data_IF_814206451395
#
_entry.id   IF_814206451395
#
_cell.length_a   1.000
_cell.length_b   1.000
_cell.length_c   1.000
_cell.angle_alpha   90.00
_cell.angle_beta   90.00
_cell.angle_gamma   90.00
#
_symmetry.space_group_name_H-M   'P 1'
#
loop_
_entity.id
_entity.type
_entity.pdbx_description
1 polymer ?
#
# COMPACT_ATOMS: atom_id res chain seq x y z
N UNK A 1 -15.02 10.86 -0.31
CA UNK A 1 -15.31 11.99 -0.56
C UNK A 1 -14.19 13.15 -0.69
N UNK A 2 -14.18 14.02 -1.57
CA UNK A 2 -13.28 15.08 -2.19
C UNK A 2 -13.80 16.39 -2.14
N UNK A 3 -13.16 17.65 -0.96
CA UNK A 3 -13.85 18.48 -1.29
C UNK A 3 -13.58 19.65 -2.00
N UNK A 4 -12.16 19.07 -2.36
CA UNK A 4 -11.68 19.99 -3.56
C UNK A 4 -11.73 19.75 -4.80
N UNK A 5 -12.35 18.67 -5.50
CA UNK A 5 -12.18 18.22 -6.69
C UNK A 5 -13.39 18.90 -7.48
N UNK A 6 -12.87 19.25 -8.90
CA UNK A 6 -14.06 19.39 -10.00
C UNK A 6 -14.25 18.33 -10.73
N UNK A 7 -15.45 18.21 -10.78
CA UNK A 7 -16.47 17.44 -11.22
C UNK A 7 -17.07 17.57 -12.68
N UNK A 8 -17.47 16.75 -13.55
CA UNK A 8 -18.05 17.35 -15.09
C UNK A 8 -18.92 16.18 -14.67
N UNK A 9 -20.43 16.43 -15.34
CA UNK A 9 -21.33 15.85 -15.63
C UNK A 9 -21.41 15.43 -16.93
N UNK A 10 -21.12 13.81 -17.07
CA UNK A 10 -21.41 13.05 -18.37
C UNK A 10 -22.24 12.42 -18.45
N UNK A 11 -22.97 12.21 -19.73
CA UNK A 11 -24.17 10.74 -19.91
C UNK A 11 -23.89 9.80 -18.96
N UNK A 12 -22.62 9.49 -18.63
CA UNK A 12 -22.52 8.22 -17.86
C UNK A 12 -22.61 8.29 -16.52
N UNK A 13 -22.35 9.89 -16.05
CA UNK A 13 -22.34 10.39 -14.52
C UNK A 13 -21.45 11.55 -14.02
N UNK A 14 -20.91 11.72 -13.30
CA UNK A 14 -20.08 12.58 -12.86
C UNK A 14 -18.48 11.92 -13.19
N UNK A 15 -17.88 12.59 -13.61
CA UNK A 15 -16.29 12.54 -14.09
C UNK A 15 -15.71 13.47 -13.34
N UNK A 16 -14.39 13.03 -12.31
CA UNK A 16 -13.46 13.78 -11.83
C UNK A 16 -12.93 14.36 -12.76
N UNK A 17 -12.76 15.73 -12.94
CA UNK A 17 -11.95 16.10 -14.27
C UNK A 17 -10.82 16.68 -13.33
N UNK A 18 -10.84 17.51 -12.71
CA UNK A 18 -9.62 17.77 -11.77
C UNK A 18 -9.29 17.01 -9.94
N UNK A 19 -8.19 16.18 -10.03
CA UNK A 19 -8.07 15.40 -9.32
C UNK A 19 -7.46 16.61 -7.52
N UNK A 20 -8.09 16.92 -6.82
CA UNK A 20 -7.56 17.92 -5.66
C UNK A 20 -7.39 16.85 -4.96
N UNK A 21 -6.49 17.10 -3.84
CA UNK A 21 -6.20 16.32 -2.51
C UNK A 21 -7.07 17.17 -1.25
N UNK A 22 -7.25 16.58 0.02
CA UNK A 22 -6.95 15.43 0.53
C UNK A 22 -8.20 14.41 -0.04
N UNK A 23 -8.75 13.16 -0.50
CA UNK A 23 -9.26 12.55 -0.27
C UNK A 23 -9.67 11.48 0.86
N UNK A 24 -10.50 11.29 1.21
CA UNK A 24 -11.36 10.64 2.40
C UNK A 24 -12.50 9.25 1.33
N UNK A 25 -11.89 8.06 1.66
CA UNK A 25 -12.58 6.75 1.75
C UNK A 25 -13.26 6.37 2.93
N UNK A 26 -14.53 5.88 3.26
CA UNK A 26 -15.29 5.48 4.37
C UNK A 26 -15.72 4.03 3.90
N UNK A 27 -15.64 2.96 3.97
CA UNK A 27 -16.60 2.02 4.13
C UNK A 27 -17.13 1.13 5.24
N UNK A 28 -18.05 0.54 5.20
CA UNK A 28 -18.81 -0.01 6.08
C UNK A 28 -19.54 -1.64 5.84
N UNK A 29 -18.68 -2.35 5.80
CA UNK A 29 -19.31 -4.05 5.56
C UNK A 29 -19.93 -4.83 6.62
N UNK A 30 -20.81 -5.17 5.99
CA UNK A 30 -21.43 -5.76 7.40
C UNK A 30 -22.02 -7.42 6.55
N UNK A 31 -21.44 -8.12 7.83
CA UNK A 31 -22.25 -9.58 7.09
C UNK A 31 -23.42 -10.35 7.53
N UNK A 32 -24.26 -10.51 7.08
CA UNK A 32 -25.94 -11.14 7.41
C UNK A 32 -26.36 -12.28 8.10
N UNK A 33 -26.35 -13.10 8.96
CA UNK A 33 -26.45 -13.92 9.46
C UNK A 33 -27.39 -14.64 8.32
N UNK A 34 -27.48 -16.30 8.22
CA UNK A 34 -28.50 -16.71 7.38
C UNK A 34 -28.90 -16.10 5.59
N UNK A 35 -28.23 -15.10 5.67
CA UNK A 35 -28.20 -14.69 3.88
C UNK A 35 -27.47 -15.50 2.99
N UNK A 36 -27.78 -16.67 1.94
CA UNK A 36 -27.21 -17.06 1.21
C UNK A 36 -26.23 -18.00 2.07
N UNK A 37 -26.59 -18.80 2.66
CA UNK A 37 -25.97 -19.85 3.84
C UNK A 37 -24.85 -19.24 4.54
N UNK A 38 -25.05 -18.45 4.70
CA UNK A 38 -23.80 -17.40 5.27
C UNK A 38 -23.77 -17.53 6.97
N UNK A 39 -22.66 -18.71 7.45
CA UNK A 39 -22.74 -18.64 9.16
C UNK A 39 -21.62 -17.54 9.66
N UNK A 40 -20.99 -16.71 8.99
CA UNK A 40 -20.22 -15.22 9.51
C UNK A 40 -21.15 -14.62 9.68
N UNK A 41 -20.58 -14.15 11.32
CA UNK A 41 -21.41 -12.72 11.63
C UNK A 41 -20.37 -11.20 12.32
N UNK A 42 -19.95 -10.53 11.16
CA UNK A 42 -18.73 -9.50 11.23
C UNK A 42 -19.59 -8.15 10.38
N UNK A 43 -18.85 -7.29 11.13
CA UNK A 43 -18.53 -6.34 10.82
C UNK A 43 -17.49 -5.54 10.53
N UNK A 44 -17.15 -4.59 9.49
CA UNK A 44 -16.03 -3.80 9.21
C UNK A 44 -15.85 -2.92 8.88
N UNK A 45 -15.04 -1.85 8.99
CA UNK A 45 -15.08 -0.28 9.21
C UNK A 45 -13.82 -0.05 8.27
N UNK A 46 -13.49 0.31 7.10
CA UNK A 46 -12.52 0.91 6.66
C UNK A 46 -12.08 2.01 6.35
N UNK A 47 -11.41 3.00 6.92
CA UNK A 47 -11.19 3.89 6.42
C UNK A 47 -9.45 4.52 5.57
N UNK A 48 -9.93 5.09 4.94
CA UNK A 48 -8.44 5.56 3.45
C UNK A 48 -8.69 7.06 3.44
N UNK A 49 -7.18 7.83 3.24
CA UNK A 49 -6.83 8.90 3.05
C UNK A 49 -5.98 9.15 1.85
N UNK A 50 -6.10 9.65 0.93
CA UNK A 50 -4.79 10.04 0.22
C UNK A 50 -4.63 11.92 0.25
N UNK A 51 -3.48 12.04 -0.12
CA UNK A 51 -2.85 13.76 0.48
C UNK A 51 -2.04 13.58 -0.65
N UNK A 52 -2.04 14.28 -1.33
CA UNK A 52 -0.92 14.75 -2.30
C UNK A 52 -0.83 16.14 -2.47
N UNK A 53 1.01 16.55 -1.91
CA UNK A 53 0.82 17.95 -2.01
C UNK A 53 2.12 18.36 -3.58
N UNK A 54 1.74 19.08 -4.48
CA UNK A 54 2.57 19.60 -5.41
C UNK A 54 3.18 20.48 -5.11
N UNK A 55 3.99 20.78 -4.95
CA UNK A 55 5.32 22.11 -4.50
C UNK A 55 5.78 23.35 -5.94
N UNK A 56 5.49 24.46 -5.84
CA UNK A 56 5.66 25.22 -6.95
C UNK A 56 6.96 24.71 -7.36
N UNK A 57 8.40 24.09 -6.76
CA UNK A 57 9.72 23.90 -7.41
C UNK A 57 9.40 22.37 -8.34
N UNK A 58 8.39 21.77 -8.26
CA UNK A 58 7.99 20.62 -9.54
C UNK A 58 8.07 19.08 -8.18
N UNK A 59 8.61 19.23 -7.21
CA UNK A 59 8.55 17.95 -6.08
C UNK A 59 6.86 17.88 -5.67
N UNK A 60 6.78 16.36 -5.12
CA UNK A 60 5.80 15.94 -4.78
C UNK A 60 6.12 15.23 -3.63
N UNK A 61 4.89 15.63 -2.71
CA UNK A 61 4.71 14.51 -1.61
C UNK A 61 3.58 13.74 -1.99
N UNK A 62 3.56 12.25 -1.88
CA UNK A 62 2.18 11.58 -1.49
C UNK A 62 2.22 11.31 0.37
N UNK A 63 1.27 10.71 0.80
CA UNK A 63 0.32 10.93 2.13
C UNK A 63 -0.57 9.53 1.83
N UNK A 64 -0.40 8.63 2.10
CA UNK A 64 -1.60 7.59 2.27
C UNK A 64 -1.70 7.56 3.50
N UNK A 65 -2.73 7.70 4.13
CA UNK A 65 -3.33 6.78 5.61
C UNK A 65 -4.50 5.60 5.26
N UNK A 66 -4.28 4.97 5.57
CA UNK A 66 -5.38 3.41 5.66
C UNK A 66 -5.36 3.31 7.33
N UNK A 67 -6.45 2.96 7.81
CA UNK A 67 -7.19 2.04 8.99
C UNK A 67 -7.89 0.98 8.77
N UNK A 68 -8.73 0.32 9.40
CA UNK A 68 -9.50 -0.71 9.60
C UNK A 68 -9.44 -1.20 10.81
N UNK A 69 -11.11 -1.43 10.95
CA UNK A 69 -11.37 -2.41 12.41
C UNK A 69 -12.62 -3.70 11.84
N UNK A 70 -12.52 -4.97 12.34
CA UNK A 70 -12.93 -6.00 11.87
C UNK A 70 -13.42 -6.26 13.07
N UNK A 71 -14.79 -6.57 13.59
CA UNK A 71 -15.70 -7.03 14.87
C UNK A 71 -16.27 -8.23 15.19
N UNK A 72 -16.48 -9.49 15.21
CA UNK A 72 -16.92 -10.36 14.83
C UNK A 72 -16.48 -11.81 14.57
N UNK A 73 -17.05 -12.77 14.53
CA UNK A 73 -16.60 -14.18 13.74
C UNK A 73 -15.78 -13.50 12.09
N UNK A 74 -14.53 -13.34 12.10
CA UNK A 74 -14.41 -12.98 10.54
C UNK A 74 -13.69 -14.27 9.76
N UNK A 75 -13.93 -14.40 8.62
CA UNK A 75 -13.32 -15.16 8.22
C UNK A 75 -11.90 -15.01 7.41
N UNK A 76 -10.85 -15.71 7.62
CA UNK A 76 -9.39 -15.45 7.21
C UNK A 76 -9.49 -14.71 5.78
N UNK A 77 -10.38 -14.74 4.67
CA UNK A 77 -10.45 -13.66 3.65
C UNK A 77 -10.93 -12.09 3.69
N UNK A 78 -11.10 -12.20 5.42
CA UNK A 78 -11.87 -10.48 5.35
C UNK A 78 -10.69 -10.26 6.58
N UNK A 79 -9.72 -11.29 6.92
CA UNK A 79 -8.70 -10.29 7.59
C UNK A 79 -8.13 -9.02 6.87
N UNK A 80 -7.24 -8.27 7.94
CA UNK A 80 -5.93 -7.51 6.82
C UNK A 80 -5.00 -8.39 6.82
N UNK A 81 -4.54 -7.89 5.87
CA UNK A 81 -3.16 -8.42 5.32
C UNK A 81 -2.11 -7.45 4.99
N UNK A 82 -2.61 -6.32 4.82
CA UNK A 82 -1.72 -5.19 4.82
C UNK A 82 -0.68 -4.77 3.48
N UNK A 83 -1.17 -5.55 2.31
CA UNK A 83 -1.22 -5.34 1.30
C UNK A 83 0.24 -5.58 1.07
N UNK A 84 0.58 -6.47 1.00
CA UNK A 84 2.56 -7.44 0.65
C UNK A 84 2.81 -7.44 -0.48
N UNK A 85 3.50 -7.19 -0.77
CA UNK A 85 4.22 -7.77 -2.20
C UNK A 85 5.21 -8.47 -2.42
N UNK A 86 5.69 -8.88 -1.22
CA UNK A 86 6.82 -10.41 -1.67
C UNK A 86 6.82 -11.85 -1.66
N UNK A 87 6.68 -12.39 -2.92
CA UNK A 87 5.97 -13.66 -2.76
C UNK A 87 6.82 -14.95 -2.32
N UNK A 88 8.43 -14.81 -1.62
CA UNK A 88 9.37 -15.23 -1.57
C UNK A 88 10.13 -15.20 -0.72
N UNK A 89 10.38 -15.66 0.70
CA UNK A 89 11.36 -15.62 1.45
C UNK A 89 12.91 -16.55 0.82
N UNK A 90 13.23 -16.85 -0.01
CA UNK A 90 14.31 -18.11 -0.47
C UNK A 90 15.51 -17.39 -1.25
N UNK A 91 15.18 -16.08 -2.03
CA UNK A 91 16.57 -15.51 -2.94
C UNK A 91 16.02 -14.47 -2.99
N UNK A 92 17.19 -12.94 -3.16
CA UNK A 92 16.51 -11.85 -3.39
C UNK A 92 16.14 -12.11 -5.03
N UNK A 93 16.58 -12.96 -5.75
CA UNK A 93 15.95 -12.65 -6.97
C UNK A 93 14.85 -13.07 -7.75
N UNK A 94 14.13 -14.31 -6.81
CA UNK A 94 12.84 -14.15 -6.12
C UNK A 94 11.86 -12.78 -5.62
N UNK A 95 12.36 -11.74 -5.33
CA UNK A 95 11.89 -10.72 -4.16
C UNK A 95 11.92 -9.66 -5.28
N UNK A 96 12.04 -9.49 -6.78
CA UNK A 96 11.97 -8.98 -7.77
C UNK A 96 10.31 -8.88 -8.00
N UNK A 97 9.57 -7.61 -8.01
CA UNK A 97 8.28 -7.33 -8.05
C UNK A 97 7.85 -6.25 -8.87
N UNK A 98 6.69 -6.89 -9.97
CA UNK A 98 6.15 -5.69 -10.94
C UNK A 98 5.21 -4.85 -9.87
N UNK A 99 5.01 -3.90 -9.62
CA UNK A 99 4.65 -2.99 -8.55
C UNK A 99 3.27 -3.06 -8.78
N UNK A 100 2.67 -2.84 -7.40
CA UNK A 100 2.01 -2.53 -5.94
C UNK A 100 1.94 -0.99 -6.14
N UNK A 101 0.94 -0.44 -6.54
CA UNK A 101 1.12 1.36 -6.53
C UNK A 101 1.71 1.51 -4.81
N UNK A 102 0.57 0.82 -3.94
CA UNK A 102 1.12 1.17 -2.29
C UNK A 102 1.11 0.16 -1.92
N UNK A 103 1.81 -0.85 -2.13
CA UNK A 103 2.77 -2.35 -1.23
C UNK A 103 3.18 -2.02 -0.60
N UNK A 104 4.04 -2.87 0.50
CA UNK A 104 4.87 -2.72 1.36
C UNK A 104 5.63 -4.13 0.34
N UNK A 105 6.83 -3.70 -0.02
CA UNK A 105 7.54 -4.47 -0.67
C UNK A 105 8.66 -5.35 -0.16
N UNK A 106 8.36 -5.17 0.84
CA UNK A 106 9.50 -6.19 1.41
C UNK A 106 8.62 -7.23 2.65
N UNK A 107 7.61 -7.02 2.48
CA UNK A 107 6.42 -7.74 3.32
C UNK A 107 5.77 -9.07 2.90
N UNK A 108 6.26 -10.08 3.59
CA UNK A 108 5.87 -11.31 2.40
C UNK A 108 4.20 -11.34 2.66
N UNK A 109 3.62 -12.25 1.84
CA UNK A 109 2.14 -12.59 1.42
C UNK A 109 1.64 -13.44 2.63
N UNK A 110 0.89 -13.51 3.20
CA UNK A 110 0.31 -14.26 4.22
C UNK A 110 1.28 -14.63 5.67
N UNK A 111 2.03 -13.32 5.80
CA UNK A 111 2.90 -12.91 6.97
C UNK A 111 2.05 -12.67 8.63
N UNK A 112 1.46 -11.34 7.98
CA UNK A 112 0.45 -10.65 8.78
C UNK A 112 -0.95 -11.03 8.86
N UNK A 113 -1.38 -10.94 9.83
CA UNK A 113 -3.48 -10.58 9.50
C UNK A 113 -3.43 -9.68 10.82
N UNK A 114 -4.31 -9.18 10.42
CA UNK A 114 -5.02 -8.23 11.69
C UNK A 114 -6.56 -8.26 11.59
N UNK A 115 -7.03 -8.13 12.74
CA UNK A 115 -8.61 -7.49 12.64
C UNK A 115 -9.01 -6.17 12.60
N UNK A 116 -7.66 -5.34 13.34
CA UNK A 116 -7.44 -4.05 13.49
C UNK A 116 -6.36 -3.66 12.77
N UNK A 117 -5.62 -2.68 11.95
CA UNK A 117 -4.92 -1.97 11.48
C UNK A 117 -4.57 -0.64 11.52
N UNK A 118 -3.45 -0.36 11.37
CA UNK A 118 -3.12 1.13 10.87
C UNK A 118 -2.03 1.13 10.18
N UNK A 119 -1.92 1.78 8.86
CA UNK A 119 -1.11 1.95 7.80
C UNK A 119 -1.08 3.37 7.64
N UNK A 120 0.72 3.65 7.31
CA UNK A 120 0.81 4.78 6.93
C UNK A 120 2.01 4.80 5.91
N UNK A 121 2.01 5.39 4.71
CA UNK A 121 3.44 5.48 3.59
C UNK A 121 3.26 6.77 3.19
N UNK A 122 4.11 7.32 2.88
CA UNK A 122 5.18 8.61 2.78
C UNK A 122 6.10 8.82 1.40
N UNK A 123 5.69 9.39 0.24
CA UNK A 123 6.46 9.40 -1.16
C UNK A 123 6.90 10.39 -1.21
N UNK A 124 7.77 11.14 -1.12
CA UNK A 124 8.69 12.28 -1.63
C UNK A 124 9.42 12.01 -2.86
N UNK A 125 8.71 12.28 -3.58
CA UNK A 125 9.42 13.24 -5.22
C UNK A 125 10.48 14.21 -5.69
N UNK A 126 11.43 13.92 -5.55
CA UNK A 126 12.59 15.21 -6.03
C UNK A 126 12.03 15.41 -7.35
N UNK A 127 12.75 16.35 -7.53
CA UNK A 127 12.47 17.46 -9.48
C UNK A 127 13.77 16.48 -10.65
N UNK A 128 12.96 15.59 -11.48
CA UNK A 128 13.87 15.02 -11.93
C UNK A 128 14.69 15.92 -12.99
N UNK A 129 15.93 14.70 -12.66
CA UNK A 129 17.41 15.12 -13.52
C UNK A 129 17.72 14.96 -14.86
N UNK A 130 17.93 15.77 -15.59
CA UNK A 130 17.90 16.06 -16.91
C UNK A 130 19.04 15.27 -16.84
N UNK A 131 18.85 14.20 -17.72
CA UNK A 131 20.63 13.89 -17.90
C UNK A 131 20.61 13.93 -19.64
N UNK A 132 19.37 13.50 -20.37
CA UNK A 132 19.39 13.53 -21.83
C UNK A 132 17.88 13.69 -21.80
N UNK A 133 17.10 14.51 -23.30
CA UNK A 133 16.02 14.30 -23.38
C UNK A 133 14.85 12.91 -23.23
N UNK A 134 15.77 11.71 -22.98
CA UNK A 134 15.55 10.21 -23.23
C UNK A 134 15.51 9.44 -21.94
N UNK A 135 16.16 10.76 -21.17
CA UNK A 135 16.96 10.14 -19.61
C UNK A 135 16.83 11.18 -18.89
N UNK A 136 15.62 11.30 -17.94
CA UNK A 136 15.20 11.95 -16.71
C UNK A 136 14.58 11.50 -15.57
N UNK A 137 15.63 10.78 -14.70
CA UNK A 137 15.36 10.04 -14.00
C UNK A 137 14.71 10.83 -12.70
N UNK A 138 13.98 10.66 -11.77
CA UNK A 138 13.85 11.16 -10.62
C UNK A 138 13.74 10.47 -9.58
N UNK A 139 14.45 10.88 -8.52
CA UNK A 139 14.71 10.26 -7.15
C UNK A 139 13.05 10.41 -6.06
N UNK A 140 12.74 9.39 -5.66
CA UNK A 140 11.67 9.41 -5.02
C UNK A 140 12.17 8.67 -3.37
N UNK A 141 11.99 8.96 -2.39
CA UNK A 141 12.07 8.64 -1.18
C UNK A 141 10.57 7.90 -0.57
N UNK A 142 10.92 6.98 -0.18
CA UNK A 142 9.63 6.49 0.45
C UNK A 142 10.17 5.90 1.56
N UNK A 143 8.87 5.91 3.00
CA UNK A 143 8.82 5.22 4.17
C UNK A 143 7.62 4.63 4.20
N UNK A 144 6.87 4.23 4.95
CA UNK A 144 5.77 3.03 5.35
C UNK A 144 6.15 2.08 6.21
N UNK A 145 5.18 2.34 7.11
CA UNK A 145 4.74 2.16 8.69
C UNK A 145 3.41 1.01 8.71
N UNK A 146 3.13 0.27 9.65
CA UNK A 146 2.02 -0.45 9.54
C UNK A 146 1.92 -1.07 11.16
N UNK A 147 0.93 -0.85 12.14
CA UNK A 147 0.43 -1.22 13.57
C UNK A 147 -0.75 -1.96 12.62
N UNK A 148 -0.95 -3.46 14.25
CA UNK A 148 -2.32 -4.25 13.59
C UNK A 148 -2.65 -5.32 14.58
N UNK A 149 -3.31 -5.71 15.41
CA UNK A 149 -3.75 -6.77 16.57
C UNK A 149 -5.01 -7.49 16.20
N UNK A 150 -4.92 -8.21 16.52
CA UNK A 150 -5.65 -9.94 16.37
C UNK A 150 -6.55 -10.02 17.50
N UNK A 151 -7.77 -9.37 17.70
CA UNK A 151 -8.74 -9.48 18.67
C UNK A 151 -8.98 -10.59 19.32
N UNK A 152 -9.03 -11.91 18.04
CA UNK A 152 -9.75 -13.13 18.65
C UNK A 152 -8.82 -14.31 17.96
N UNK A 153 -7.11 -14.49 18.33
CA UNK A 153 -6.12 -15.42 17.48
C UNK A 153 -6.56 -16.77 17.32
N UNK A 154 -7.34 -17.09 18.90
CA UNK A 154 -7.81 -18.25 18.86
C UNK A 154 -8.89 -18.77 18.02
N UNK A 155 -9.67 -17.73 17.45
CA UNK A 155 -10.43 -18.44 16.19
C UNK A 155 -10.49 -18.66 14.99
N UNK A 156 -9.21 -18.20 14.61
CA UNK A 156 -8.05 -18.21 13.18
C UNK A 156 -7.15 -19.67 13.33
N UNK A 157 -8.14 -20.68 13.94
CA UNK A 157 -6.86 -22.14 13.83
C UNK A 157 -6.34 -23.20 12.62
N UNK A 158 -5.21 -23.47 12.38
CA UNK A 158 -4.64 -23.86 11.59
C UNK A 158 -3.44 -23.25 10.25
N UNK A 159 -3.76 -21.90 10.87
CA UNK A 159 -2.67 -20.91 10.26
C UNK A 159 -1.81 -20.36 11.07
N UNK A 160 -0.44 -20.27 10.42
CA UNK A 160 0.66 -19.81 11.04
C UNK A 160 0.88 -18.43 10.71
N UNK A 161 0.75 -17.49 11.66
CA UNK A 161 0.62 -16.01 10.89
C UNK A 161 1.07 -14.97 12.21
N UNK A 162 1.81 -14.17 11.83
CA UNK A 162 2.34 -12.86 12.90
C UNK A 162 1.07 -11.60 12.89
N UNK A 163 1.40 -10.78 14.01
CA UNK A 163 0.28 -9.42 13.99
C UNK A 163 1.55 -8.65 13.86
N UNK A 164 1.07 -7.36 13.95
CA UNK A 164 1.69 -6.08 13.48
C UNK A 164 1.68 -5.56 14.85
N UNK A 165 1.49 -5.91 16.07
CA UNK A 165 1.22 -5.38 17.32
C UNK A 165 2.49 -4.74 17.81
N UNK A 166 4.02 -4.68 16.78
CA UNK A 166 4.96 -4.04 17.45
C UNK A 166 5.39 -3.73 16.33
N UNK A 167 4.43 -3.42 15.08
CA UNK A 167 4.82 -2.50 14.08
C UNK A 167 5.70 -3.09 13.18
N UNK A 168 5.30 -2.44 11.86
CA UNK A 168 6.05 -2.89 10.78
C UNK A 168 7.09 -1.54 10.00
N UNK A 169 7.97 -1.50 9.42
CA UNK A 169 8.86 -0.26 8.88
C UNK A 169 9.48 -0.84 7.88
N UNK A 170 9.36 0.10 6.49
CA UNK A 170 10.06 0.06 5.64
C UNK A 170 10.17 1.11 4.89
N UNK A 171 11.94 1.48 4.30
CA UNK A 171 11.75 2.66 3.66
C UNK A 171 12.77 2.41 2.39
N UNK A 172 12.98 2.98 1.73
CA UNK A 172 13.33 2.58 0.12
C UNK A 172 13.38 3.77 -0.26
N UNK A 173 14.26 3.82 -1.44
CA UNK A 173 14.42 4.91 -2.51
C UNK A 173 13.85 4.13 -4.05
N UNK A 174 13.56 4.69 -4.66
CA UNK A 174 13.00 4.99 -6.18
C UNK A 174 13.29 5.47 -6.71
N UNK A 175 14.48 5.44 -7.86
CA UNK A 175 14.64 5.86 -9.29
C UNK A 175 13.56 5.97 -10.04
N UNK A 176 12.99 6.50 -10.92
CA UNK A 176 11.81 6.28 -12.11
C UNK A 176 12.26 7.67 -13.32
N UNK A 177 11.91 6.99 -14.26
CA UNK A 177 12.13 7.17 -15.53
C UNK A 177 13.65 7.10 -15.62
N UNK A 178 14.15 6.03 -15.54
CA UNK A 178 15.67 5.97 -16.06
C UNK A 178 15.57 5.79 -17.37
N UNK A 179 14.67 5.37 -17.90
CA UNK A 179 15.26 5.07 -19.69
C UNK A 179 13.83 4.45 -20.26
N UNK A 180 12.88 5.29 -20.93
CA UNK A 180 11.96 5.21 -21.67
C UNK A 180 10.91 4.96 -20.80
N UNK A 181 10.46 5.68 -19.59
CA UNK A 181 9.50 4.82 -18.48
C UNK A 181 9.90 3.93 -17.33
N UNK A 182 11.09 3.33 -17.84
CA UNK A 182 11.76 2.16 -16.94
C UNK A 182 12.21 3.01 -15.63
N UNK A 183 11.94 2.31 -14.61
CA UNK A 183 12.19 2.50 -13.04
C UNK A 183 12.47 1.59 -12.22
N UNK A 184 13.13 1.62 -11.20
CA UNK A 184 13.72 0.88 -9.93
C UNK A 184 13.72 1.22 -8.56
N UNK A 185 13.24 0.63 -8.07
CA UNK A 185 13.15 0.91 -6.11
C UNK A 185 14.47 -0.38 -5.47
N UNK A 186 15.02 0.09 -4.35
CA UNK A 186 15.32 -0.88 -3.08
C UNK A 186 14.61 -0.01 -1.89
N UNK A 187 14.24 -1.42 -1.57
CA UNK A 187 13.52 -1.38 -0.21
C UNK A 187 14.12 -2.15 1.22
N UNK A 188 14.12 -1.52 2.45
CA UNK A 188 15.11 -2.03 3.40
C UNK A 188 13.57 -2.04 4.16
N UNK A 189 13.28 -3.19 4.73
CA UNK A 189 12.43 -3.67 6.19
C UNK A 189 13.41 -3.53 7.35
N UNK A 190 12.87 -2.92 8.41
CA UNK A 190 13.40 -2.81 9.74
C UNK A 190 12.89 -2.77 11.15
N UNK A 191 13.41 -2.30 12.32
CA UNK A 191 12.60 -2.75 13.48
C UNK A 191 12.65 -3.68 14.04
N UNK A 192 11.03 -4.05 15.01
CA UNK A 192 11.05 -5.43 16.09
C UNK A 192 10.92 -6.97 14.93
N UNK A 193 9.81 -6.43 13.44
CA UNK A 193 9.54 -7.17 12.82
C UNK A 193 11.01 -7.35 11.52
N UNK A 194 12.07 -7.16 11.93
CA UNK A 194 13.24 -6.86 11.05
C UNK A 194 13.45 -8.47 11.17
N UNK A 195 14.42 -9.09 10.01
CA UNK A 195 14.69 -10.60 9.96
C UNK A 195 16.07 -10.61 10.48
N UNK A 196 16.76 -11.89 10.80
CA UNK A 196 18.24 -11.73 11.05
C UNK A 196 19.38 -11.21 10.13
N UNK A 197 18.94 -11.90 9.01
CA UNK A 197 20.30 -11.41 7.67
C UNK A 197 19.82 -10.65 6.95
N UNK A 198 20.40 -9.32 6.68
CA UNK A 198 20.30 -7.86 6.12
C UNK A 198 19.80 -8.60 4.72
N UNK A 199 20.09 -9.66 3.71
CA UNK A 199 19.66 -9.90 2.71
C UNK A 199 18.17 -10.10 2.73
N UNK A 200 17.29 -10.64 3.58
CA UNK A 200 16.26 -10.69 3.73
C UNK A 200 15.14 -9.56 4.59
N UNK A 201 15.88 -8.73 4.74
CA UNK A 201 15.35 -7.86 4.70
C UNK A 201 15.22 -6.68 3.50
N UNK A 202 15.92 -7.07 2.64
CA UNK A 202 15.79 -6.47 0.99
C UNK A 202 15.29 -6.41 0.19
N UNK A 203 14.03 -5.88 -0.82
CA UNK A 203 13.59 -6.14 -1.39
C UNK A 203 13.94 -5.14 -2.75
N UNK A 204 13.59 -5.53 -3.99
CA UNK A 204 13.97 -4.75 -5.28
C UNK A 204 12.83 -4.88 -6.24
N UNK A 205 12.30 -3.38 -6.38
CA UNK A 205 11.07 -3.26 -7.52
C UNK A 205 11.53 -2.67 -8.74
N UNK A 206 10.56 -3.59 -9.95
CA UNK A 206 11.01 -2.69 -11.08
C UNK A 206 9.66 -1.69 -11.22
N UNK A 207 10.36 -0.76 -11.72
CA UNK A 207 8.53 -0.19 -12.33
C UNK A 207 8.48 -0.11 -13.81
N UNK A 208 7.40 0.37 -14.18
CA UNK A 208 7.47 0.72 -15.97
C UNK A 208 6.28 1.37 -16.48
N UNK A 209 6.52 2.96 -16.57
CA UNK A 209 5.33 3.52 -17.01
C UNK A 209 5.21 3.84 -18.52
N UNK A 210 3.74 3.31 -18.74
CA UNK A 210 3.40 3.60 -20.20
C UNK A 210 2.71 4.80 -20.19
N UNK A 211 3.39 6.03 -21.06
CA UNK A 211 2.61 6.88 -21.51
C UNK A 211 1.88 6.50 -22.68
N UNK A 212 0.71 6.32 -22.33
CA UNK A 212 -0.41 6.26 -23.24
C UNK A 212 -0.89 7.87 -23.64
N UNK A 213 -0.07 8.30 -24.77
CA UNK A 213 -0.73 9.66 -25.66
C UNK A 213 -1.92 9.41 -26.61
N UNK A 214 -3.22 9.94 -25.94
CA UNK A 214 -4.14 9.48 -26.47
C UNK A 214 -4.36 10.90 -27.01
#
# INVERSE_FOLDING_TARGET
WNPKSDYMQTPSGLVEVVKRYPKFTFQFTQSLPGVLKNDFTFSKIDFRTDYNINFLNGQQTNLLLEAGLAIGDIPLTHLYSTSPNNLNETTVWQRITFAGKNTFETMYFNEFFSSEFVSLQLKHGFNNMIISKSIQPSLVVVTRMAWGEMQNPESQLGIVYKTLNQGFYESGLELNHIFKGLGMGGYYRYGPNGLSSFKDNLAIKLTYVLGISL
#
